data_IF_641451000777
#
_entry.id   IF_641451000777
#
_cell.length_a   1.000
_cell.length_b   1.000
_cell.length_c   1.000
_cell.angle_alpha   90.00
_cell.angle_beta   90.00
_cell.angle_gamma   90.00
#
_symmetry.space_group_name_H-M   'P 1'
#
loop_
_entity.id
_entity.type
_entity.pdbx_description
1 polymer ?
#
# COMPACT_ATOMS: atom_id res chain seq x y z
N UNK A 1 2.16 3.03 -4.28
CA UNK A 1 2.75 3.84 -3.18
C UNK A 1 4.23 4.01 -3.43
N UNK A 2 5.47 4.98 -2.74
CA UNK A 2 7.18 5.24 -2.82
C UNK A 2 6.96 5.03 -1.49
N UNK A 3 8.09 4.24 -1.07
CA UNK A 3 9.13 3.81 0.24
C UNK A 3 9.91 4.60 0.21
N UNK A 4 10.65 5.43 1.25
CA UNK A 4 12.12 5.68 1.06
C UNK A 4 12.20 5.87 2.37
N UNK A 5 13.82 5.23 2.03
CA UNK A 5 14.76 4.95 3.96
C UNK A 5 15.77 6.09 3.40
N UNK A 6 16.00 7.11 4.19
CA UNK A 6 17.39 8.22 4.23
C UNK A 6 18.20 7.03 4.50
N UNK A 7 19.89 7.82 3.96
CA UNK A 7 21.03 6.84 4.25
C UNK A 7 21.71 8.00 5.19
N UNK A 8 22.54 7.57 5.96
CA UNK A 8 23.01 8.52 7.15
C UNK A 8 24.49 7.86 6.81
N UNK A 9 26.03 8.56 6.62
CA UNK A 9 27.27 7.91 7.49
C UNK A 9 26.95 8.01 9.18
N UNK A 10 28.22 7.16 9.04
CA UNK A 10 28.44 6.37 10.64
C UNK A 10 28.38 8.28 11.62
N UNK A 11 29.04 9.06 10.77
CA UNK A 11 29.39 10.39 12.00
C UNK A 11 27.65 11.04 11.84
N UNK A 12 26.61 10.73 11.19
CA UNK A 12 25.04 11.54 10.99
C UNK A 12 24.99 12.23 9.38
N UNK A 13 25.57 12.24 8.58
CA UNK A 13 25.69 12.93 7.74
C UNK A 13 24.89 12.26 6.46
N UNK A 14 23.98 13.46 6.07
CA UNK A 14 22.92 12.84 4.96
C UNK A 14 23.57 12.28 3.77
N UNK A 15 23.54 11.42 3.25
CA UNK A 15 23.68 11.28 1.75
C UNK A 15 23.11 10.82 0.91
N UNK A 16 21.31 11.17 0.90
CA UNK A 16 20.58 10.71 0.13
C UNK A 16 20.02 9.83 0.53
N UNK A 17 18.68 9.12 -0.61
CA UNK A 17 17.77 8.13 -0.33
C UNK A 17 17.55 6.92 -1.28
N UNK A 18 17.27 5.81 -0.85
CA UNK A 18 16.89 5.02 -1.39
C UNK A 18 15.53 5.00 -1.08
N UNK A 19 14.61 4.76 -2.69
CA UNK A 19 13.11 4.38 -2.77
C UNK A 19 12.55 3.35 -3.62
N UNK A 20 11.61 2.85 -3.18
CA UNK A 20 11.13 2.10 -3.76
C UNK A 20 9.26 2.42 -4.13
N UNK A 21 9.39 1.78 -5.73
CA UNK A 21 8.25 2.18 -5.94
C UNK A 21 7.36 0.76 -6.04
N UNK A 22 5.94 0.56 -5.18
CA UNK A 22 4.63 -0.69 -4.97
C UNK A 22 3.58 -0.35 -5.98
N UNK A 23 3.33 -1.14 -7.21
CA UNK A 23 2.71 -0.74 -7.96
C UNK A 23 1.01 -1.72 -7.28
N UNK A 24 0.52 -1.18 -6.83
CA UNK A 24 -0.85 -1.96 -6.48
C UNK A 24 -1.80 -2.12 -7.28
N UNK A 25 -1.75 -1.53 -8.60
CA UNK A 25 -2.19 -1.78 -9.68
C UNK A 25 -1.64 -3.25 -10.62
N UNK A 26 -0.34 -3.98 -10.05
CA UNK A 26 -0.18 -5.09 -10.72
C UNK A 26 0.38 -5.97 -9.69
N UNK A 27 0.23 -7.56 -10.33
CA UNK A 27 0.50 -8.38 -9.50
C UNK A 27 1.79 -8.22 -8.31
N UNK A 28 2.15 -8.08 -7.58
CA UNK A 28 3.17 -7.59 -6.86
C UNK A 28 2.82 -8.63 -5.18
N UNK A 29 3.95 -8.41 -4.68
CA UNK A 29 3.95 -9.20 -3.27
C UNK A 29 2.88 -8.44 -2.37
N UNK A 30 2.72 -7.44 -2.45
CA UNK A 30 1.54 -6.65 -1.74
C UNK A 30 0.23 -7.65 -2.09
N UNK A 31 0.08 -7.34 -3.17
CA UNK A 31 -1.43 -7.48 -3.82
C UNK A 31 -1.37 -9.01 -3.39
N UNK A 32 -0.48 -9.84 -3.43
CA UNK A 32 -0.92 -11.15 -3.49
C UNK A 32 -0.68 -11.81 -1.98
N UNK A 33 0.21 -10.98 -0.84
CA UNK A 33 -0.32 -10.81 0.43
C UNK A 33 -1.81 -10.53 0.86
N UNK A 34 -2.39 -9.85 0.05
CA UNK A 34 -3.96 -8.80 0.13
C UNK A 34 -4.81 -9.88 -0.33
N UNK A 35 -4.83 -11.01 -0.94
CA UNK A 35 -5.25 -11.73 -2.33
C UNK A 35 -5.03 -13.03 -0.98
N UNK A 36 -4.04 -13.62 -0.40
CA UNK A 36 -3.94 -14.65 0.27
C UNK A 36 -4.59 -14.55 2.14
N UNK A 37 -4.57 -13.30 2.19
CA UNK A 37 -5.60 -13.09 3.58
C UNK A 37 -6.74 -13.20 3.50
N UNK A 38 -7.60 -13.96 2.72
CA UNK A 38 -8.93 -14.01 2.17
C UNK A 38 -9.38 -14.33 3.71
N UNK A 39 -10.19 -13.47 4.95
CA UNK A 39 -11.28 -13.91 5.75
C UNK A 39 -11.90 -15.04 4.77
N UNK A 40 -12.11 -16.33 5.77
CA UNK A 40 -13.27 -17.60 5.51
C UNK A 40 -14.85 -16.69 5.51
N UNK A 41 -14.87 -15.84 6.71
CA UNK A 41 -16.30 -15.16 6.71
C UNK A 41 -16.52 -13.75 6.17
N UNK A 42 -15.97 -13.73 5.23
CA UNK A 42 -16.66 -12.45 3.86
C UNK A 42 -15.89 -10.69 4.42
N UNK A 43 -15.01 -11.39 5.01
CA UNK A 43 -14.30 -9.58 5.77
C UNK A 43 -13.29 -9.77 4.80
N UNK A 44 -13.27 -8.38 4.33
CA UNK A 44 -12.15 -7.77 2.88
C UNK A 44 -11.17 -6.65 3.54
N UNK A 45 -9.72 -6.81 2.83
CA UNK A 45 -8.92 -5.79 3.32
C UNK A 45 -9.16 -4.65 2.32
N UNK A 46 -8.90 -3.35 2.46
CA UNK A 46 -8.67 -2.50 1.34
C UNK A 46 -7.71 -1.33 1.68
N UNK A 47 -7.04 -0.68 1.05
CA UNK A 47 -5.83 0.19 1.28
C UNK A 47 -6.22 1.63 0.96
N UNK A 48 -6.70 2.64 2.10
CA UNK A 48 -6.93 4.00 1.83
C UNK A 48 -5.40 5.02 2.19
N UNK A 49 -5.23 6.07 1.60
CA UNK A 49 -4.51 7.29 2.01
C UNK A 49 -5.19 7.68 3.64
N UNK A 50 -4.62 9.09 3.62
CA UNK A 50 -4.98 9.80 4.93
C UNK A 50 -6.05 10.06 5.07
N UNK A 51 -6.71 10.62 3.75
CA UNK A 51 -8.43 10.97 3.74
C UNK A 51 -9.31 9.96 3.12
N UNK A 52 -8.96 9.06 3.77
CA UNK A 52 -9.56 7.66 2.83
C UNK A 52 -10.39 7.16 2.04
N UNK A 53 -9.47 7.73 0.64
CA UNK A 53 -9.56 7.72 -0.19
C UNK A 53 -8.86 5.72 -0.32
N UNK A 54 -9.48 5.26 -1.40
CA UNK A 54 -9.32 4.06 -1.56
C UNK A 54 -8.15 3.74 -2.42
N UNK A 55 -7.04 3.40 -2.14
CA UNK A 55 -5.75 3.11 -3.19
C UNK A 55 -5.62 1.49 -3.90
N UNK A 56 -6.01 0.75 -2.98
CA UNK A 56 -6.64 -0.75 -3.12
C UNK A 56 -7.58 -1.14 -3.22
N UNK A 57 -8.41 -1.76 -3.82
CA UNK A 57 -9.69 -2.62 -3.58
C UNK A 57 -9.59 -3.90 -4.46
N UNK A 58 -10.08 -5.53 -4.55
CA UNK A 58 -10.42 -6.35 -5.12
C UNK A 58 -11.03 -5.89 -6.22
N UNK A 59 -12.64 -5.59 -6.29
CA UNK A 59 -13.00 -4.70 -6.97
C UNK A 59 -12.38 -3.49 -7.14
N UNK A 60 -11.54 -3.14 -8.26
CA UNK A 60 -11.36 -2.11 -9.40
C UNK A 60 -11.84 -0.47 -9.31
N UNK A 61 -13.33 -0.99 -9.37
CA UNK A 61 -14.57 -0.05 -9.73
C UNK A 61 -14.55 0.80 -8.08
N UNK A 62 -13.75 0.20 -6.81
CA UNK A 62 -13.55 1.20 -6.00
C UNK A 62 -12.50 1.89 -5.70
N UNK A 63 -11.50 1.62 -6.19
CA UNK A 63 -10.16 2.53 -6.65
C UNK A 63 -10.35 4.24 -6.48
N UNK A 64 -10.04 5.23 -5.64
CA UNK A 64 -9.90 6.34 -5.96
C UNK A 64 -12.03 6.96 -5.45
N UNK A 65 -12.60 5.76 -4.68
CA UNK A 65 -13.78 5.97 -3.82
C UNK A 65 -13.28 6.73 -2.52
N UNK A 66 -14.34 6.87 -1.86
CA UNK A 66 -14.24 6.91 -0.38
C UNK A 66 -14.47 5.75 0.37
N UNK A 67 -12.84 5.17 1.14
CA UNK A 67 -13.60 3.98 1.85
C UNK A 67 -15.17 4.19 3.09
N UNK A 68 -15.22 3.39 3.02
CA UNK A 68 -16.96 3.06 4.29
C UNK A 68 -17.08 1.76 4.92
N UNK A 69 -16.64 2.30 6.67
CA UNK A 69 -16.61 0.88 7.25
C UNK A 69 -18.02 1.19 7.73
N UNK A 70 -18.86 -0.48 6.64
CA UNK A 70 -20.29 -0.56 7.13
C UNK A 70 -19.75 -1.75 7.60
#
# INVERSE_FOLDING_TARGET
>A
MLISVPIFTRDGRYKGFIAGSIYLKKPNILSALLDEHYYRDGSYIYVTDQDGQILYHKDTNRIGKMGSIL
#
